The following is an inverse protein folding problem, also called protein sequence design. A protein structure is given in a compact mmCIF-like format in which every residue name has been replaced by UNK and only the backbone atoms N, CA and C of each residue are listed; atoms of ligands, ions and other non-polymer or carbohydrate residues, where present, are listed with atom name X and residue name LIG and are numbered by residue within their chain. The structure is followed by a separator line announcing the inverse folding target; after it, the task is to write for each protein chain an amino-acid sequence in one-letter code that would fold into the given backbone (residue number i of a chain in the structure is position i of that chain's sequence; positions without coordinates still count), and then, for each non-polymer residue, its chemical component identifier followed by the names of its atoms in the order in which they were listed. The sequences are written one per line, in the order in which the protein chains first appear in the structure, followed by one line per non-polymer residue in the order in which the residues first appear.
data_IF_842484667594
#
_entry.id   IF_842484667594
#
_cell.length_a   1.000
_cell.length_b   1.000
_cell.length_c   1.000
_cell.angle_alpha   90.00
_cell.angle_beta   90.00
_cell.angle_gamma   90.00
#
_symmetry.space_group_name_H-M   'P 1'
#
loop_
_entity.id
_entity.type
_entity.pdbx_description
1 polymer ?
#
# COMPACT_ATOMS: atom_id res chain seq x y z
N UNK A 1 -8.38 -6.13 8.34
CA UNK A 1 -8.42 -5.20 8.12
C UNK A 1 -7.16 -4.42 8.99
N UNK A 2 -6.02 -3.85 8.55
CA UNK A 2 -4.72 -3.39 9.09
C UNK A 2 -5.12 -2.24 9.97
N UNK A 3 -5.21 -2.02 11.20
CA UNK A 3 -5.38 -1.06 11.98
C UNK A 3 -4.15 0.64 11.73
N UNK A 4 -4.44 1.15 11.59
CA UNK A 4 -3.37 2.36 10.97
C UNK A 4 -3.50 3.52 12.23
N UNK A 5 -2.18 3.09 12.87
CA UNK A 5 -2.27 3.98 13.85
C UNK A 5 -2.15 5.76 13.48
N UNK A 6 -2.61 6.27 14.77
CA UNK A 6 -3.19 8.15 14.24
C UNK A 6 -1.91 8.39 14.25
N UNK A 7 -1.64 9.37 13.12
CA UNK A 7 0.02 9.79 12.88
C UNK A 7 0.98 8.84 11.77
N UNK A 8 0.03 7.92 11.46
CA UNK A 8 1.24 7.12 10.76
C UNK A 8 0.76 7.63 8.90
N UNK A 9 1.98 7.39 8.50
CA UNK A 9 1.50 7.79 6.72
C UNK A 9 1.46 6.18 6.29
N UNK A 10 1.21 6.43 5.05
CA UNK A 10 1.04 4.76 4.16
C UNK A 10 1.74 5.33 3.19
N UNK A 11 2.38 5.27 2.39
CA UNK A 11 3.58 5.55 1.66
C UNK A 11 3.43 3.92 0.47
N UNK A 12 2.91 4.50 -1.12
CA UNK A 12 3.08 3.70 -1.81
C UNK A 12 4.35 3.56 -2.82
N UNK A 13 4.97 2.74 -2.39
CA UNK A 13 5.98 2.13 -3.86
C UNK A 13 5.41 2.26 -5.44
N UNK A 14 5.98 3.63 -5.65
CA UNK A 14 5.51 3.77 -7.53
C UNK A 14 6.66 2.28 -8.30
N UNK A 15 5.78 1.52 -9.32
CA UNK A 15 6.74 1.02 -10.10
C UNK A 15 6.62 -0.31 -9.46
N UNK A 16 7.36 -1.37 -10.15
CA UNK A 16 6.81 -2.66 -9.19
C UNK A 16 8.03 -2.99 -8.59
N UNK A 17 7.09 -4.32 -7.78
CA UNK A 17 8.51 -4.72 -6.61
C UNK A 17 8.44 -6.34 -7.03
N UNK A 18 9.67 -7.08 -6.53
CA UNK A 18 9.47 -8.65 -6.88
C UNK A 18 8.68 -9.15 -5.61
N UNK A 19 7.79 -9.47 -5.75
CA UNK A 19 6.90 -10.16 -4.91
C UNK A 19 7.40 -11.37 -3.79
N UNK A 20 8.23 -11.71 -4.27
CA UNK A 20 8.71 -13.00 -3.34
C UNK A 20 9.98 -12.66 -2.74
N UNK A 21 9.90 -11.09 -2.57
CA UNK A 21 10.81 -10.50 -1.05
C UNK A 21 10.14 -10.65 -0.37
N UNK A 22 10.90 -10.73 1.51
CA UNK A 22 10.28 -10.59 2.80
C UNK A 22 10.39 -9.27 3.25
N UNK A 23 9.76 -9.37 4.90
CA UNK A 23 10.66 -7.60 5.22
C UNK A 23 11.79 -7.48 5.47
N UNK A 24 12.80 -8.14 5.39
CA UNK A 24 14.49 -7.54 5.72
C UNK A 24 14.63 -6.82 4.10
N UNK A 25 14.34 -7.88 3.16
CA UNK A 25 14.27 -7.08 1.50
C UNK A 25 13.70 -5.92 1.53
N UNK A 26 12.50 -5.99 1.44
CA UNK A 26 11.27 -5.06 1.63
C UNK A 26 11.89 -3.27 2.27
N UNK A 27 12.30 -3.71 3.86
CA UNK A 27 12.67 -2.70 4.54
C UNK A 27 14.34 -1.93 3.66
N UNK A 28 15.18 -2.89 3.19
CA UNK A 28 16.35 -2.24 2.33
C UNK A 28 15.76 -1.19 1.50
N UNK A 29 14.44 -2.13 0.62
CA UNK A 29 14.21 -0.85 -0.48
C UNK A 29 13.63 0.33 0.11
N UNK A 30 12.88 0.63 1.18
CA UNK A 30 12.28 1.01 1.94
C UNK A 30 13.66 2.53 1.98
N UNK A 31 14.36 1.50 2.78
CA UNK A 31 15.59 2.63 3.02
C UNK A 31 16.55 3.23 1.71
N UNK A 32 16.75 2.44 0.92
CA UNK A 32 17.78 2.54 -0.72
C UNK A 32 16.89 3.47 -1.45
N UNK A 33 15.90 3.01 -1.78
CA UNK A 33 15.18 3.41 -2.81
C UNK A 33 14.02 4.54 -2.45
N UNK A 34 13.22 4.27 -1.29
CA UNK A 34 12.13 5.24 -1.21
C UNK A 34 12.89 6.40 -0.13
N UNK A 35 13.84 6.28 0.75
CA UNK A 35 14.97 6.67 1.27
C UNK A 35 13.88 7.30 2.41
N UNK A 36 13.47 6.66 3.16
CA UNK A 36 12.90 6.22 4.36
C UNK A 36 13.13 5.67 5.44
N UNK A 37 12.64 5.40 6.66
CA UNK A 37 13.10 4.31 7.80
C UNK A 37 11.78 3.33 7.73
N UNK A 38 11.94 2.44 7.32
CA UNK A 38 11.44 1.42 7.80
C UNK A 38 10.81 1.13 9.44
N UNK A 39 11.43 1.29 10.02
CA UNK A 39 11.41 0.99 11.58
C UNK A 39 10.24 2.44 12.02
N UNK A 40 9.98 3.28 11.01
CA UNK A 40 9.43 4.55 11.46
C UNK A 40 8.03 4.86 12.07
N UNK A 41 6.98 3.36 11.53
CA UNK A 41 5.44 3.11 12.32
C UNK A 41 4.86 3.44 11.17
N UNK A 42 5.91 3.80 9.94
CA UNK A 42 4.82 4.19 8.89
C UNK A 42 4.94 3.14 8.49
N UNK A 43 3.56 3.12 7.19
CA UNK A 43 3.12 2.32 6.19
C UNK A 43 4.01 2.05 4.99
N UNK A 44 4.26 0.79 4.18
CA UNK A 44 5.01 0.76 3.07
C UNK A 44 4.24 0.09 2.02
N UNK A 45 4.01 -0.09 1.17
CA UNK A 45 3.30 -0.87 0.22
C UNK A 45 3.47 -0.83 -0.78
N UNK A 46 3.75 -2.24 -1.92
CA UNK A 46 4.55 -2.91 -2.59
C UNK A 46 3.57 -3.43 -3.36
N UNK A 47 3.78 -3.58 -4.94
CA UNK A 47 2.62 -4.40 -5.71
C UNK A 47 3.57 -5.07 -7.13
N UNK A 48 3.08 -6.10 -7.02
CA UNK A 48 3.75 -6.75 -8.41
C UNK A 48 3.74 -6.44 -9.48
N UNK A 49 4.16 -7.01 -10.39
CA UNK A 49 4.14 -6.67 -11.73
C UNK A 49 2.37 -6.90 -12.27
N UNK A 50 2.03 -7.87 -11.88
CA UNK A 50 0.52 -7.98 -12.70
C UNK A 50 -0.50 -7.00 -11.63
N UNK A 51 0.23 -6.20 -10.54
CA UNK A 51 -0.96 -5.71 -9.91
C UNK A 51 -2.29 -6.24 -9.14
N UNK A 52 -2.25 -7.41 -9.12
CA UNK A 52 -2.99 -8.36 -8.22
C UNK A 52 -2.58 -8.70 -6.97
N UNK A 53 -1.17 -8.51 -6.43
CA UNK A 53 -0.75 -8.72 -5.05
C UNK A 53 0.32 -7.44 -4.96
N UNK A 54 0.04 -7.69 -3.34
CA UNK A 54 0.34 -6.30 -2.77
C UNK A 54 1.16 -6.78 -1.71
N UNK A 55 2.19 -6.42 -1.01
CA UNK A 55 3.09 -6.50 0.40
C UNK A 55 2.81 -5.26 0.70
N UNK A 56 2.34 -5.19 2.19
CA UNK A 56 2.82 -4.18 3.00
C UNK A 56 3.31 -4.35 4.06
N UNK A 57 4.23 -3.67 4.79
CA UNK A 57 5.38 -3.49 5.72
C UNK A 57 5.48 -2.30 6.74
N UNK A 58 5.46 -2.99 7.92
CA UNK A 58 5.47 -1.47 8.83
C UNK A 58 6.68 -2.58 10.33
N UNK A 59 6.75 -1.42 11.12
CA UNK A 59 7.16 -1.62 12.55
C UNK A 59 6.24 -1.15 13.57
N UNK A 60 5.48 -2.10 14.55
CA UNK A 60 4.42 -1.40 15.33
C UNK A 60 4.95 -1.23 16.75
N UNK A 61 6.31 -0.75 16.81
CA UNK A 61 6.45 -0.59 18.02
C UNK A 61 7.30 -2.16 18.87
N UNK A 62 7.20 -3.12 18.34
CA UNK A 62 7.28 -4.49 19.08
C UNK A 62 8.01 -5.69 18.19
N UNK A 63 7.37 -5.52 16.54
CA UNK A 63 8.31 -6.31 15.95
C UNK A 63 7.88 -5.57 14.40
N UNK A 64 8.53 -6.56 13.46
CA UNK A 64 8.69 -6.20 12.25
C UNK A 64 7.00 -7.30 11.71
N UNK A 65 6.01 -6.41 10.95
CA UNK A 65 4.71 -6.86 9.76
C UNK A 65 4.98 -6.87 8.34
N UNK A 66 4.29 -7.88 8.49
CA UNK A 66 4.01 -8.12 6.86
C UNK A 66 2.96 -8.90 6.51
N UNK A 67 1.87 -8.15 5.71
CA UNK A 67 0.81 -8.15 5.31
C UNK A 67 1.09 -8.60 3.78
N UNK A 68 0.36 -9.60 3.44
CA UNK A 68 0.18 -9.78 1.72
C UNK A 68 -1.38 -10.01 1.50
N UNK A 69 -1.81 -9.87 0.35
CA UNK A 69 -2.96 -10.22 0.18
C UNK A 69 -2.89 -9.74 -1.57
N UNK A 70 -3.63 -11.43 -2.54
CA UNK A 70 -3.56 -11.13 -3.46
C UNK A 70 -5.27 -11.18 -3.88
N UNK A 71 -5.42 -10.05 -5.06
CA UNK A 71 -6.91 -10.49 -5.19
C UNK A 71 -6.94 -11.41 -6.46
N UNK A 72 -8.23 -11.59 -5.99
CA UNK A 72 -8.80 -13.26 -6.94
C UNK A 72 -9.24 -12.95 -8.00
N UNK A 73 -9.47 -11.36 -8.55
CA UNK A 73 -10.22 -10.97 -9.48
C UNK A 73 -9.57 -9.73 -9.59
N UNK A 74 -9.14 -8.84 -10.64
CA UNK A 74 -8.39 -7.76 -10.99
C UNK A 74 -7.78 -7.32 -10.42
N UNK A 75 -7.31 -5.93 -10.37
CA UNK A 75 -6.08 -5.70 -9.85
C UNK A 75 -6.38 -4.49 -9.28
N UNK A 76 -5.42 -4.15 -8.08
CA UNK A 76 -5.05 -3.11 -7.28
C UNK A 76 -5.03 -1.77 -8.02
N UNK A 77 -5.27 -0.64 -7.80
CA UNK A 77 -5.13 0.26 -8.98
C UNK A 77 -3.82 1.42 -7.88
N UNK A 78 -2.86 1.52 -9.04
CA UNK A 78 -1.82 2.07 -8.52
C UNK A 78 -1.76 3.43 -9.46
N UNK A 79 -0.51 4.17 -8.50
CA UNK A 79 -0.44 5.60 -8.98
C UNK A 79 0.28 5.33 -10.15
N UNK A 80 0.03 6.08 -11.27
CA UNK A 80 1.45 6.49 -12.32
C UNK A 80 2.15 7.67 -12.50
N UNK A 81 2.20 8.07 -11.59
CA UNK A 81 3.18 9.53 -11.05
C UNK A 81 4.69 8.73 -10.87
N UNK A 82 5.05 9.96 -11.54
CA UNK A 82 6.79 9.51 -11.51
C UNK A 82 7.44 9.97 -9.65
N UNK A 83 8.40 9.37 -9.44
CA UNK A 83 9.11 9.46 -8.29
C UNK A 83 8.68 7.85 -7.65
N UNK A 84 9.47 7.99 -6.30
CA UNK A 84 9.80 6.44 -5.48
C UNK A 84 8.71 6.62 -4.87
N UNK A 85 7.83 7.24 -4.08
CA UNK A 85 6.99 7.35 -3.26
C UNK A 85 5.31 8.05 -3.59
N UNK A 86 4.57 7.54 -2.87
CA UNK A 86 3.47 8.50 -2.99
C UNK A 86 2.39 8.28 -1.54
N UNK A 87 2.38 9.51 -1.14
CA UNK A 87 1.44 8.89 0.45
C UNK A 87 0.02 8.81 -0.05
N UNK A 88 -0.93 8.18 0.44
CA UNK A 88 -2.18 8.06 0.29
C UNK A 88 -2.75 7.89 2.20
N UNK A 89 -3.69 7.98 2.39
CA UNK A 89 -4.28 8.49 3.51
C UNK A 89 -4.80 6.74 3.99
N UNK A 90 -5.30 6.79 5.52
CA UNK A 90 -5.86 5.41 5.89
C UNK A 90 -6.73 4.32 5.32
N UNK A 91 -7.67 5.82 4.90
CA UNK A 91 -8.98 5.69 4.23
C UNK A 91 -8.82 4.67 3.18
N UNK A 92 -7.85 5.51 2.09
CA UNK A 92 -7.46 5.40 0.88
C UNK A 92 -6.98 4.06 0.88
N UNK A 93 -5.91 3.57 1.82
CA UNK A 93 -5.54 2.16 1.88
C UNK A 93 -6.53 1.10 2.12
N UNK A 94 -7.65 1.48 3.20
CA UNK A 94 -8.85 0.41 2.75
C UNK A 94 -9.59 0.41 1.35
N UNK A 95 -9.56 1.71 0.62
CA UNK A 95 -9.85 0.98 -0.71
C UNK A 95 -9.52 0.46 -1.39
N UNK A 96 -8.25 0.51 -1.43
CA UNK A 96 -7.07 0.18 -2.39
C UNK A 96 -6.88 -0.92 -1.95
N UNK A 97 -6.92 -1.75 -0.88
CA UNK A 97 -6.98 -2.55 -0.51
C UNK A 97 -8.49 -3.94 -1.12
N UNK A 98 -9.22 -3.49 -0.81
CA UNK A 98 -10.63 -3.73 -1.15
C UNK A 98 -10.49 -3.67 -2.44
N UNK A 99 -9.44 -3.62 -3.73
CA UNK A 99 -9.69 -3.13 -5.24
C UNK A 99 -10.55 -2.45 -5.98
N UNK A 100 -11.09 -1.22 -4.81
CA UNK A 100 -11.64 0.23 -5.34
C UNK A 100 -10.70 0.81 -5.29
N UNK A 101 -11.35 1.52 -6.81
CA UNK A 101 -10.68 3.10 -6.99
C UNK A 101 -10.17 4.36 -5.66
N UNK A 102 -9.39 3.97 -4.56
CA UNK A 102 -8.92 5.20 -3.83
C UNK A 102 -8.94 6.73 -4.06
N UNK A 103 -8.37 6.66 -5.63
CA UNK A 103 -8.16 8.31 -6.04
C UNK A 103 -9.31 8.88 -6.38
N UNK A 104 -10.70 8.44 -6.04
CA UNK A 104 -11.73 9.00 -5.86
C UNK A 104 -12.84 7.54 -5.29
N UNK A 105 -12.49 8.34 -3.59
CA UNK A 105 -13.38 7.24 -2.93
C UNK A 105 -14.71 7.72 -2.94
N UNK A 106 -15.25 8.64 -3.08
CA UNK A 106 -16.40 9.16 -2.89
C UNK A 106 -17.38 8.95 -4.49
N UNK A 107 -16.68 8.82 -5.35
CA UNK A 107 -17.21 8.20 -6.58
C UNK A 107 -17.84 6.92 -6.52
N UNK A 108 -16.84 6.18 -5.60
CA UNK A 108 -16.52 4.75 -5.94
C UNK A 108 -17.52 4.40 -4.70
N UNK A 109 -17.98 4.89 -3.85
CA UNK A 109 -18.62 4.77 -2.60
C UNK A 109 -20.12 5.18 -2.73
N UNK A 110 -20.11 6.25 -4.28
CA UNK A 110 -21.30 6.80 -3.97
C UNK A 110 -22.34 5.55 -4.24
N UNK A 111 -23.77 5.54 -3.53
CA UNK A 111 -24.88 4.14 -3.77
C UNK A 111 -25.40 4.94 -5.32
N UNK A 112 -25.71 3.33 -5.61
CA UNK A 112 -26.31 3.48 -6.99
C UNK A 112 -27.46 4.49 -7.18
N UNK A 113 -27.19 5.61 -7.95
CA UNK A 113 -28.65 6.76 -7.98
C UNK A 113 -29.90 5.77 -8.42
N UNK A 114 -30.59 5.34 -7.72
CA UNK A 114 -31.79 4.48 -7.90
C UNK A 114 -33.14 6.32 -8.42
N UNK A 115 -32.26 6.74 -9.26
CA UNK A 115 -33.48 7.66 -9.82
C UNK A 115 -32.69 8.81 -9.41
#
# INVERSE_FOLDING_TARGET
MIPVPTGARVWLATGYTDMRRGFPSLALQVQEVLRKDPLSGHLFVFRGRRSDLVKLIWHDGQGACLFTKRLERGRFIWPSVAGEAVTISSAQLSYLLSGIDWRNPQEALRPTRVG
#
